data_IF_407456648210
#
_entry.id   IF_407456648210
#
_cell.length_a   1.000
_cell.length_b   1.000
_cell.length_c   1.000
_cell.angle_alpha   90.00
_cell.angle_beta   90.00
_cell.angle_gamma   90.00
#
_symmetry.space_group_name_H-M   'P 1'
#
loop_
_entity.id
_entity.type
_entity.pdbx_description
1 polymer ?
#
# COMPACT_ATOMS: atom_id res chain seq x y z
N UNK A 1 0.63 15.17 -15.07
CA UNK A 1 0.69 13.91 -15.25
C UNK A 1 -0.48 13.58 -13.84
N UNK A 2 -1.09 12.51 -13.97
CA UNK A 2 -2.46 12.34 -13.34
C UNK A 2 -2.09 11.04 -12.07
N UNK A 3 -2.97 11.31 -11.14
CA UNK A 3 -3.06 10.73 -9.91
C UNK A 3 -3.71 9.62 -10.07
N UNK A 4 -3.38 8.38 -9.59
CA UNK A 4 -3.83 6.81 -9.82
C UNK A 4 -3.81 6.22 -8.66
N UNK A 5 -4.84 5.94 -8.12
CA UNK A 5 -5.31 5.29 -6.73
C UNK A 5 -5.05 3.42 -6.90
N UNK A 6 -3.89 3.33 -6.11
CA UNK A 6 -3.56 1.16 -5.83
C UNK A 6 -4.13 0.98 -4.38
N UNK A 7 -4.62 0.15 -4.49
CA UNK A 7 -5.32 -1.01 -3.43
C UNK A 7 -3.76 -1.94 -3.55
N UNK A 8 -3.13 -2.24 -2.48
CA UNK A 8 -2.49 -2.75 -2.30
C UNK A 8 -2.75 -4.29 -0.91
N UNK A 9 -2.62 -5.18 -1.05
CA UNK A 9 -2.97 -6.90 -0.16
C UNK A 9 -1.53 -7.54 0.03
N UNK A 10 -0.68 -6.90 1.62
CA UNK A 10 0.46 -7.07 1.51
C UNK A 10 0.72 -8.60 2.68
N UNK A 11 1.74 -9.30 2.95
CA UNK A 11 1.52 -10.42 3.44
C UNK A 11 2.93 -10.14 4.14
N UNK A 12 2.70 -10.04 5.71
CA UNK A 12 4.47 -10.32 6.24
C UNK A 12 4.64 -11.38 6.42
N UNK A 13 6.23 -11.38 5.88
CA UNK A 13 6.73 -13.05 5.84
C UNK A 13 7.53 -13.35 6.91
N UNK A 14 7.09 -13.49 8.33
CA UNK A 14 6.94 -13.87 9.48
C UNK A 14 8.14 -14.83 9.58
N UNK A 15 8.19 -15.73 8.36
CA UNK A 15 9.37 -17.01 8.83
C UNK A 15 11.31 -15.82 8.37
N UNK A 16 11.15 -14.88 7.95
CA UNK A 16 11.63 -14.05 8.22
C UNK A 16 13.05 -13.68 9.14
N UNK A 17 11.69 -13.80 10.41
CA UNK A 17 12.45 -13.25 11.94
C UNK A 17 12.97 -14.77 12.29
N UNK A 18 13.89 -14.32 13.11
CA UNK A 18 14.42 -15.68 14.08
C UNK A 18 13.50 -15.94 15.26
N UNK A 19 12.49 -14.87 15.73
CA UNK A 19 11.53 -14.84 17.13
C UNK A 19 10.37 -14.13 16.83
N UNK A 20 9.26 -14.49 17.48
CA UNK A 20 8.02 -13.32 17.49
C UNK A 20 8.60 -11.65 17.66
N UNK A 21 9.89 -11.82 19.05
CA UNK A 21 9.89 -10.38 19.58
C UNK A 21 11.03 -9.54 18.22
N UNK A 22 11.53 -10.14 17.55
CA UNK A 22 12.01 -9.67 16.59
C UNK A 22 11.41 -8.86 15.51
N UNK A 23 10.35 -10.01 15.31
CA UNK A 23 9.37 -9.79 14.04
C UNK A 23 8.63 -8.54 14.51
N UNK A 24 7.97 -8.61 15.87
CA UNK A 24 7.33 -7.37 16.51
C UNK A 24 7.98 -5.68 16.43
N UNK A 25 9.47 -6.05 17.23
CA UNK A 25 10.68 -4.95 16.86
C UNK A 25 10.60 -4.20 15.42
N UNK A 26 10.83 -5.15 14.54
CA UNK A 26 11.03 -4.68 13.20
C UNK A 26 9.59 -4.10 12.86
N UNK A 27 8.63 -4.58 12.68
CA UNK A 27 7.35 -4.16 12.24
C UNK A 27 7.18 -2.89 13.31
N UNK A 28 7.46 -2.67 14.43
CA UNK A 28 7.42 -1.23 15.05
C UNK A 28 7.87 -0.48 14.67
N UNK A 29 8.68 -0.60 13.79
CA UNK A 29 9.80 0.44 12.99
C UNK A 29 8.63 0.55 11.95
N UNK A 30 8.63 -0.54 11.10
CA UNK A 30 7.89 -0.09 9.99
C UNK A 30 6.36 0.38 10.16
N UNK A 31 5.56 0.26 11.42
CA UNK A 31 4.33 0.74 11.58
C UNK A 31 4.86 2.46 12.13
N UNK A 32 5.66 2.62 12.38
CA UNK A 32 6.31 4.20 13.05
C UNK A 32 6.49 4.99 11.26
N UNK A 33 7.17 4.24 10.56
CA UNK A 33 7.33 5.26 9.16
C UNK A 33 5.59 4.84 8.29
N UNK A 34 5.20 4.09 8.43
CA UNK A 34 3.60 4.32 7.87
C UNK A 34 2.46 5.04 8.98
N UNK A 35 2.53 4.89 9.73
CA UNK A 35 1.74 6.27 10.26
C UNK A 35 1.75 8.02 10.19
N UNK A 36 3.62 7.50 9.48
CA UNK A 36 3.44 9.27 9.98
C UNK A 36 3.13 9.36 8.18
N UNK A 37 3.46 8.33 6.98
CA UNK A 37 2.84 8.18 6.19
C UNK A 37 1.20 8.76 6.03
N UNK A 38 0.53 7.95 6.71
CA UNK A 38 -1.05 8.03 6.93
C UNK A 38 -1.13 9.60 7.28
N UNK A 39 -0.69 10.02 8.24
CA UNK A 39 -0.47 11.47 9.36
C UNK A 39 -0.64 12.59 7.83
N UNK A 40 0.57 11.73 6.85
CA UNK A 40 0.61 13.22 5.74
C UNK A 40 -0.62 12.70 4.94
N UNK A 41 -1.10 11.99 4.85
CA UNK A 41 -2.49 11.88 3.85
C UNK A 41 -2.08 11.18 2.58
N UNK A 42 -0.84 10.65 2.51
CA UNK A 42 -0.07 10.11 1.54
C UNK A 42 -0.99 8.72 1.43
N UNK A 43 -1.06 7.83 1.86
CA UNK A 43 -2.09 6.75 2.34
C UNK A 43 -2.97 5.92 3.31
N UNK A 44 -3.98 5.62 3.40
CA UNK A 44 -4.48 4.52 3.94
C UNK A 44 -4.18 2.97 4.79
N UNK A 45 -4.14 3.12 5.50
CA UNK A 45 -3.51 1.64 6.13
C UNK A 45 -4.03 1.03 7.00
N UNK A 46 -4.59 -0.74 6.58
CA UNK A 46 -5.67 -1.47 7.81
C UNK A 46 -4.91 -2.20 7.70
N UNK A 47 -4.59 -2.89 9.42
CA UNK A 47 -4.12 -4.20 9.39
C UNK A 47 -5.25 -5.18 9.42
N UNK A 48 -4.94 -6.33 9.27
CA UNK A 48 -5.66 -7.40 9.14
C UNK A 48 -6.00 -7.86 10.46
N UNK A 49 -7.00 -7.94 11.35
CA UNK A 49 -7.32 -7.92 12.11
C UNK A 49 -6.66 -9.62 12.86
N UNK A 50 -6.60 -10.38 12.14
CA UNK A 50 -6.73 -12.01 12.29
C UNK A 50 -5.28 -12.42 11.77
N UNK A 51 -4.72 -12.07 11.04
CA UNK A 51 -3.48 -12.60 10.08
C UNK A 51 -2.44 -12.00 9.77
N UNK A 52 -1.20 -11.67 9.34
CA UNK A 52 0.02 -11.30 9.46
C UNK A 52 -0.33 -10.58 7.70
N UNK A 53 -1.44 -9.73 6.96
CA UNK A 53 -1.16 -8.96 6.52
C UNK A 53 -2.21 -7.72 6.65
N UNK A 54 -1.38 -6.37 5.60
CA UNK A 54 -1.63 -5.18 5.69
C UNK A 54 -2.69 -4.72 4.27
N UNK A 55 -3.30 -4.09 4.37
CA UNK A 55 -3.90 -3.59 3.41
C UNK A 55 -3.84 -1.82 3.18
N UNK A 56 -3.17 -1.59 1.77
CA UNK A 56 -2.95 -0.55 1.88
C UNK A 56 -3.58 0.17 0.82
N UNK A 57 -4.38 1.87 0.63
CA UNK A 57 -4.34 2.59 -0.42
C UNK A 57 -3.94 3.63 -0.57
N UNK A 58 -3.25 3.56 -1.72
CA UNK A 58 -2.33 5.08 -1.68
C UNK A 58 -2.38 5.70 -3.38
N UNK A 59 -2.43 6.85 -3.14
CA UNK A 59 -2.30 7.48 -4.31
C UNK A 59 -0.72 8.17 -4.97
N UNK A 60 -0.50 7.78 -6.00
CA UNK A 60 0.64 8.24 -6.69
C UNK A 60 0.33 8.76 -7.94
N UNK A 61 1.01 9.79 -7.93
CA UNK A 61 1.19 10.60 -9.95
C UNK A 61 2.36 9.41 -10.79
N UNK A 62 1.36 9.41 -11.70
CA UNK A 62 2.44 9.55 -13.42
C UNK A 62 1.94 9.32 -15.12
N UNK A 63 2.26 9.20 -15.51
CA UNK A 63 1.77 9.34 -16.64
C UNK A 63 0.60 8.16 -17.15
N UNK A 64 1.22 7.21 -16.40
CA UNK A 64 0.01 6.16 -16.61
C UNK A 64 0.16 5.52 -15.11
N UNK A 65 -1.35 4.03 -14.95
CA UNK A 65 -1.35 3.75 -14.24
C UNK A 65 -0.12 2.82 -13.46
N UNK A 66 0.87 1.90 -14.18
CA UNK A 66 2.04 1.29 -14.54
C UNK A 66 2.89 2.16 -13.89
N UNK A 67 3.47 3.51 -14.35
CA UNK A 67 4.31 4.33 -14.08
C UNK A 67 3.73 4.68 -12.09
N UNK A 68 2.73 5.05 -11.90
CA UNK A 68 2.74 5.70 -10.68
C UNK A 68 2.47 4.21 -9.81
N UNK A 69 2.11 2.91 -10.35
CA UNK A 69 2.73 1.83 -9.17
C UNK A 69 3.94 1.27 -9.46
N UNK A 70 4.94 2.05 -10.33
CA UNK A 70 6.43 1.86 -10.24
C UNK A 70 6.75 2.76 -9.01
N UNK A 71 6.13 4.27 -9.27
CA UNK A 71 6.47 5.10 -7.49
C UNK A 71 6.42 4.56 -6.33
N UNK A 72 5.06 3.77 -6.32
CA UNK A 72 4.87 3.41 -5.47
C UNK A 72 5.67 2.17 -4.87
N UNK A 73 6.05 1.33 -5.67
CA UNK A 73 7.07 0.53 -4.85
C UNK A 73 8.58 0.90 -4.90
N UNK A 74 9.08 2.27 -5.66
CA UNK A 74 10.14 2.60 -5.25
C UNK A 74 9.87 3.30 -3.63
N UNK A 75 8.84 4.04 -3.25
CA UNK A 75 8.76 4.82 -2.25
C UNK A 75 8.61 3.54 -1.03
N UNK A 76 7.64 2.28 -1.25
CA UNK A 76 7.71 1.23 -0.21
C UNK A 76 8.94 0.69 0.04
N UNK A 77 10.04 0.65 -0.97
CA UNK A 77 11.10 -0.37 -1.34
C UNK A 77 12.14 0.70 0.34
N UNK A 78 11.70 2.01 0.62
CA UNK A 78 12.31 2.54 1.26
C UNK A 78 12.35 2.46 3.01
N UNK A 79 10.92 1.28 3.02
CA UNK A 79 10.42 0.92 4.27
C UNK A 79 11.28 -0.66 4.95
N UNK A 80 11.58 -0.56 6.20
CA UNK A 80 12.35 -1.45 6.58
C UNK A 80 12.34 -2.64 6.28
N UNK A 81 10.98 -3.22 6.91
CA UNK A 81 10.26 -4.17 6.03
C UNK A 81 10.40 -4.70 4.82
N UNK A 82 10.20 -3.96 4.04
CA UNK A 82 10.37 -3.91 2.18
C UNK A 82 11.86 -4.34 2.47
N UNK A 83 12.98 -3.47 2.85
CA UNK A 83 14.63 -3.93 2.99
C UNK A 83 14.62 -5.13 3.29
N UNK A 84 14.34 -5.47 4.73
CA UNK A 84 14.53 -6.80 5.02
C UNK A 84 14.16 -8.49 4.28
N UNK A 85 13.00 -7.84 3.68
CA UNK A 85 12.51 -8.84 2.63
C UNK A 85 11.31 -9.56 3.88
N UNK A 86 10.81 -8.82 4.32
CA UNK A 86 9.47 -9.11 5.49
C UNK A 86 8.36 -9.26 4.49
N UNK A 87 8.48 -8.33 3.43
CA UNK A 87 7.20 -7.93 2.39
C UNK A 87 6.79 -8.97 0.92
N UNK A 88 5.71 -9.21 1.24
CA UNK A 88 5.01 -10.23 -0.03
C UNK A 88 4.06 -8.92 -0.45
N UNK A 89 4.15 -8.45 -1.77
CA UNK A 89 2.57 -8.06 -2.33
C UNK A 89 2.00 -9.17 -3.14
N UNK A 90 0.98 -9.66 -2.40
CA UNK A 90 -0.02 -10.51 -2.86
C UNK A 90 -1.05 -10.12 -3.67
N UNK A 91 -1.06 -8.80 -3.56
CA UNK A 91 -2.34 -8.00 -4.49
C UNK A 91 -1.57 -6.37 -5.12
N UNK A 92 -1.84 -6.61 -5.99
CA UNK A 92 -1.84 -4.68 -6.26
C UNK A 92 -2.62 -4.48 -7.29
N UNK A 93 -4.02 -3.60 -7.29
CA UNK A 93 -4.85 -3.11 -8.48
C UNK A 93 -5.06 -1.94 -8.39
N UNK A 94 -5.08 -0.94 -9.66
CA UNK A 94 -5.66 0.17 -9.37
C UNK A 94 -7.13 0.00 -9.35
N UNK A 95 -7.57 1.12 -8.59
CA UNK A 95 -8.80 1.32 -8.27
C UNK A 95 -9.32 2.68 -8.86
N UNK A 96 -10.81 2.66 -8.76
CA UNK A 96 -10.85 4.27 -8.98
C UNK A 96 -12.32 4.50 -7.94
N UNK A 97 -12.04 5.46 -7.60
CA UNK A 97 -13.15 6.43 -6.43
C UNK A 97 -14.39 5.78 -7.15
N UNK A 98 -15.37 5.42 -6.43
CA UNK A 98 -16.67 4.81 -6.96
C UNK A 98 -17.46 5.76 -7.87
N UNK A 99 -16.95 7.29 -6.96
CA UNK A 99 -17.65 8.88 -7.72
C UNK A 99 -18.13 8.94 -8.99
N UNK A 100 -16.80 8.70 -9.18
CA UNK A 100 -15.80 8.74 -10.42
C UNK A 100 -16.09 8.11 -11.69
N UNK A 101 -16.70 6.51 -10.99
CA UNK A 101 -17.07 5.29 -11.72
C UNK A 101 -18.58 6.14 -11.76
N UNK A 102 -19.46 6.48 -11.32
CA UNK A 102 -20.60 6.83 -11.10
C UNK A 102 -21.07 8.08 -12.12
N UNK A 103 -20.10 8.86 -11.93
CA UNK A 103 -19.91 10.22 -12.90
C UNK A 103 -19.71 9.86 -14.30
N UNK A 104 -19.27 8.77 -14.51
CA UNK A 104 -18.89 8.45 -15.81
C UNK A 104 -19.97 7.50 -16.33
N UNK A 105 -20.93 6.60 -15.66
CA UNK A 105 -22.22 6.20 -16.35
C UNK A 105 -22.92 7.07 -16.30
N UNK A 106 -23.19 8.03 -15.24
CA UNK A 106 -24.45 9.30 -15.14
C UNK A 106 -24.22 10.11 -17.02
N UNK A 107 -22.83 9.95 -17.10
CA UNK A 107 -22.55 10.87 -18.55
C UNK A 107 -22.57 9.98 -20.07
N UNK A 108 -22.27 8.60 -19.72
CA UNK A 108 -22.34 7.65 -21.09
C UNK A 108 -23.24 8.05 -21.85
N UNK A 109 -24.31 8.20 -21.59
CA UNK A 109 -26.13 8.06 -21.97
C UNK A 109 -26.58 10.01 -22.33
N UNK A 110 -25.63 11.12 -21.80
CA UNK A 110 -25.80 12.24 -22.54
C UNK A 110 -25.05 13.06 -23.88
#
# INVERSE_FOLDING_TARGET
MAAFTYFYKIRIDVTKSSSGEELLSKWNEEAQAAVGAMDAGIVKIWKDASDAVVYVIATFEGANAVEAHGTALATFGTLPMFQSGHIIIEEARSVLDYREWAAHLANRNS
#
